data_IF_965149026026
#
_entry.id   IF_965149026026
#
_cell.length_a   1.000
_cell.length_b   1.000
_cell.length_c   1.000
_cell.angle_alpha   90.00
_cell.angle_beta   90.00
_cell.angle_gamma   90.00
#
_symmetry.space_group_name_H-M   'P 1'
#
loop_
_entity.id
_entity.type
_entity.pdbx_description
1 polymer ?
#
# COMPACT_ATOMS: atom_id res chain seq x y z
N UNK A 1 1.22 23.60 -10.70
CA UNK A 1 1.45 22.28 -11.75
C UNK A 1 0.39 21.22 -10.67
N UNK A 2 -0.64 21.06 -11.13
CA UNK A 2 -1.74 19.98 -10.38
C UNK A 2 -2.25 19.10 -11.67
N UNK A 3 -1.93 17.55 -11.10
CA UNK A 3 -2.71 16.89 -11.82
C UNK A 3 -1.51 16.90 -13.75
N UNK A 4 -0.17 16.95 -13.70
CA UNK A 4 -0.26 17.21 -15.10
C UNK A 4 1.30 16.44 -15.05
N UNK A 5 1.35 15.62 -16.81
CA UNK A 5 2.44 14.89 -17.00
C UNK A 5 3.24 15.49 -17.83
N UNK A 6 4.48 15.30 -17.43
CA UNK A 6 5.65 16.21 -18.32
C UNK A 6 6.74 14.47 -18.60
N UNK A 7 6.46 14.32 -19.61
CA UNK A 7 7.11 13.05 -20.05
C UNK A 7 7.90 13.19 -21.03
N UNK A 8 9.37 12.12 -21.63
CA UNK A 8 9.98 12.54 -22.62
C UNK A 8 10.55 13.83 -22.65
N UNK A 9 10.53 14.76 -22.08
CA UNK A 9 10.95 15.93 -22.57
C UNK A 9 12.81 15.93 -22.18
N UNK A 10 13.39 16.91 -23.30
CA UNK A 10 14.87 16.87 -23.77
C UNK A 10 15.18 18.19 -23.43
N UNK A 11 16.47 18.40 -22.68
CA UNK A 11 16.72 19.58 -22.75
C UNK A 11 18.42 19.26 -22.89
N UNK A 12 19.08 20.27 -24.14
CA UNK A 12 20.96 19.84 -24.66
C UNK A 12 21.29 20.90 -24.82
N UNK A 13 21.74 21.62 -24.49
CA UNK A 13 22.60 23.08 -24.39
C UNK A 13 23.78 23.03 -22.90
N UNK A 14 24.69 24.04 -23.51
CA UNK A 14 25.36 24.43 -22.51
C UNK A 14 25.60 24.82 -21.06
N UNK A 15 24.24 25.18 -20.72
CA UNK A 15 24.13 25.68 -19.15
C UNK A 15 23.06 25.78 -18.99
N UNK A 16 22.89 25.96 -17.59
CA UNK A 16 21.52 25.43 -16.95
C UNK A 16 20.00 25.03 -17.10
N UNK A 17 20.12 23.97 -17.03
CA UNK A 17 18.45 22.99 -17.90
C UNK A 17 18.10 22.35 -16.64
N UNK A 18 16.98 22.19 -16.98
CA UNK A 18 16.16 21.17 -16.10
C UNK A 18 15.58 20.42 -17.34
N UNK A 19 15.60 19.23 -17.58
CA UNK A 19 15.31 17.95 -18.62
C UNK A 19 13.70 18.16 -19.21
N UNK A 20 12.93 18.42 -17.74
CA UNK A 20 11.31 18.90 -17.59
C UNK A 20 11.06 20.10 -17.14
N UNK A 21 11.64 20.36 -16.41
CA UNK A 21 11.47 21.62 -15.03
C UNK A 21 12.66 22.09 -14.77
N UNK A 22 12.34 23.67 -15.04
CA UNK A 22 13.55 24.86 -14.72
C UNK A 22 12.74 25.85 -13.45
N UNK A 23 12.70 25.98 -12.62
CA UNK A 23 12.10 26.69 -12.11
C UNK A 23 13.21 27.87 -11.05
N UNK A 24 12.86 29.05 -11.16
CA UNK A 24 13.64 29.88 -10.86
C UNK A 24 12.66 30.86 -9.98
N UNK A 25 11.83 30.60 -9.77
CA UNK A 25 10.82 31.47 -9.11
C UNK A 25 9.70 30.55 -8.24
N UNK A 26 8.06 30.43 -7.52
CA UNK A 26 7.79 29.59 -6.85
C UNK A 26 7.08 29.10 -7.49
N UNK A 27 7.18 27.55 -7.03
CA UNK A 27 6.73 26.69 -7.72
C UNK A 27 6.05 25.52 -7.15
N UNK A 28 4.52 25.06 -7.10
CA UNK A 28 4.17 24.08 -6.10
C UNK A 28 3.95 22.88 -7.53
N UNK A 29 4.10 21.82 -7.12
CA UNK A 29 3.59 20.61 -8.27
C UNK A 29 3.13 19.56 -7.31
N UNK A 30 2.16 18.93 -7.60
CA UNK A 30 0.94 17.75 -6.89
C UNK A 30 0.43 17.01 -7.89
N UNK A 31 0.42 16.09 -7.53
CA UNK A 31 -0.57 14.92 -8.07
C UNK A 31 -0.60 14.92 -9.13
N UNK A 32 1.11 14.93 -9.41
CA UNK A 32 1.79 15.58 -11.38
C UNK A 32 3.11 13.76 -11.15
N UNK A 33 2.97 13.68 -12.62
CA UNK A 33 4.25 12.94 -13.25
C UNK A 33 5.26 13.48 -13.93
N UNK A 34 6.38 13.31 -13.44
CA UNK A 34 7.77 14.28 -13.95
C UNK A 34 8.78 12.69 -14.39
N UNK A 35 8.36 12.51 -15.57
CA UNK A 35 8.57 11.23 -15.93
C UNK A 35 10.08 11.19 -17.18
N UNK A 36 11.03 10.28 -17.21
CA UNK A 36 11.56 10.25 -18.15
C UNK A 36 12.14 10.75 -19.10
N UNK A 37 12.55 12.48 -18.23
CA UNK A 37 12.87 13.39 -18.75
C UNK A 37 14.59 13.42 -18.81
N UNK A 38 15.16 14.20 -19.86
CA UNK A 38 16.53 14.03 -20.04
C UNK A 38 17.05 15.07 -20.51
N UNK A 39 17.96 15.64 -19.41
CA UNK A 39 19.09 16.83 -19.49
C UNK A 39 20.55 16.11 -19.89
N UNK A 40 21.53 16.88 -20.66
CA UNK A 40 22.43 16.73 -21.53
C UNK A 40 23.39 17.99 -21.79
N UNK A 41 24.54 17.38 -22.12
CA UNK A 41 25.30 18.66 -23.05
C UNK A 41 25.94 19.93 -22.41
N UNK A 42 25.84 19.88 -20.82
CA UNK A 42 26.18 21.46 -20.50
C UNK A 42 26.54 21.15 -19.06
N UNK A 43 26.97 22.35 -18.28
CA UNK A 43 27.22 22.36 -16.87
C UNK A 43 25.79 22.90 -16.14
N UNK A 44 25.77 22.66 -14.80
CA UNK A 44 24.70 23.07 -13.94
C UNK A 44 23.36 22.11 -14.28
N UNK A 45 22.74 20.91 -14.43
CA UNK A 45 21.82 20.25 -15.07
C UNK A 45 21.03 19.59 -13.99
N UNK A 46 19.36 19.44 -13.92
CA UNK A 46 19.04 18.52 -13.54
C UNK A 46 18.20 17.91 -14.57
N UNK A 47 18.34 16.31 -14.57
CA UNK A 47 17.52 15.20 -15.11
C UNK A 47 16.11 15.80 -15.46
N UNK A 48 15.10 15.55 -14.05
CA UNK A 48 13.87 15.97 -14.03
C UNK A 48 13.56 17.38 -13.78
N UNK A 49 14.24 17.96 -13.02
CA UNK A 49 13.53 19.21 -12.32
C UNK A 49 14.99 19.83 -12.20
N UNK A 50 15.34 21.00 -12.45
CA UNK A 50 16.49 21.87 -11.71
C UNK A 50 15.69 22.96 -11.03
N UNK A 51 15.57 23.16 -9.77
CA UNK A 51 15.15 24.10 -8.55
C UNK A 51 16.02 25.36 -8.20
N UNK A 52 16.55 26.45 -8.70
CA UNK A 52 16.99 27.47 -8.26
C UNK A 52 16.08 28.63 -7.37
N UNK A 53 14.50 28.48 -7.41
CA UNK A 53 13.71 29.32 -6.43
C UNK A 53 13.34 28.29 -5.34
N UNK A 54 11.59 28.66 -5.22
CA UNK A 54 11.22 27.74 -4.39
C UNK A 54 10.47 26.91 -4.91
N UNK A 55 10.48 25.61 -4.43
CA UNK A 55 9.88 24.46 -5.27
C UNK A 55 8.94 23.84 -3.66
N UNK A 56 8.02 23.39 -3.92
CA UNK A 56 7.00 21.82 -3.59
C UNK A 56 6.69 21.04 -4.17
N UNK A 57 7.16 19.58 -4.14
CA UNK A 57 6.87 18.54 -4.45
C UNK A 57 6.06 17.78 -3.68
N UNK A 58 4.62 17.38 -3.97
CA UNK A 58 3.95 16.49 -3.24
C UNK A 58 2.97 15.42 -3.85
N UNK A 59 3.18 14.45 -3.73
CA UNK A 59 1.78 13.35 -4.18
C UNK A 59 2.41 13.47 -5.57
N UNK A 60 3.68 13.40 -5.91
CA UNK A 60 3.72 13.19 -7.41
C UNK A 60 4.64 11.85 -7.42
N UNK A 61 4.67 11.80 -9.15
CA UNK A 61 5.91 10.67 -9.51
C UNK A 61 6.79 11.56 -9.87
N UNK A 62 7.76 11.30 -9.83
CA UNK A 62 9.34 11.71 -10.04
C UNK A 62 9.99 10.58 -10.77
N UNK A 63 10.02 9.92 -11.70
CA UNK A 63 10.30 8.25 -11.82
C UNK A 63 11.62 8.83 -13.46
N UNK A 64 12.55 7.78 -13.51
CA UNK A 64 13.10 7.19 -14.51
C UNK A 64 13.72 8.99 -15.61
N UNK A 65 13.92 9.49 -14.83
CA UNK A 65 14.58 11.13 -15.16
C UNK A 65 16.00 10.66 -15.22
N UNK A 66 16.55 11.22 -16.61
CA UNK A 66 18.00 10.87 -16.71
C UNK A 66 18.64 12.33 -16.88
N UNK A 67 20.03 12.03 -16.73
CA UNK A 67 21.38 12.67 -16.64
C UNK A 67 22.44 12.65 -17.27
N UNK A 68 22.58 13.13 -18.77
CA UNK A 68 23.70 12.73 -19.14
C UNK A 68 24.75 13.45 -19.67
N UNK A 69 25.90 13.77 -18.51
CA UNK A 69 26.77 14.90 -18.65
C UNK A 69 28.04 14.71 -17.49
N UNK A 70 29.26 15.59 -17.58
CA UNK A 70 30.54 15.04 -16.39
C UNK A 70 30.33 15.64 -14.95
N UNK A 71 29.06 15.88 -14.94
CA UNK A 71 28.56 17.01 -13.52
C UNK A 71 27.65 16.18 -12.44
N UNK A 72 28.42 15.61 -11.46
CA UNK A 72 27.63 14.94 -10.04
C UNK A 72 26.21 15.56 -9.67
N UNK A 73 25.45 16.11 -10.34
CA UNK A 73 24.15 16.79 -10.58
C UNK A 73 22.96 15.69 -10.33
N UNK A 74 21.81 16.59 -9.97
CA UNK A 74 20.51 15.12 -9.42
C UNK A 74 19.41 14.87 -10.95
N UNK A 75 19.92 13.46 -10.76
CA UNK A 75 19.70 12.86 -12.14
C UNK A 75 17.66 13.34 -11.71
N UNK A 76 17.45 13.33 -10.42
CA UNK A 76 15.50 13.58 -10.12
C UNK A 76 15.55 15.19 -10.35
N UNK A 77 16.46 15.32 -9.35
CA UNK A 77 16.11 17.33 -8.76
C UNK A 77 17.72 17.66 -8.57
N UNK A 78 18.00 18.73 -9.47
CA UNK A 78 19.30 19.63 -9.25
C UNK A 78 18.52 20.35 -8.36
N UNK A 79 19.11 20.88 -7.03
CA UNK A 79 18.47 22.36 -6.04
C UNK A 79 19.70 23.05 -6.07
N UNK A 80 19.88 24.14 -6.58
CA UNK A 80 21.15 24.91 -7.06
C UNK A 80 20.71 26.58 -6.72
N UNK A 81 21.77 27.41 -6.43
CA UNK A 81 21.50 28.68 -6.35
C UNK A 81 20.73 29.36 -5.43
N UNK A 82 20.82 28.33 -3.96
CA UNK A 82 20.32 28.72 -2.87
C UNK A 82 18.63 28.65 -2.98
N UNK A 83 18.48 28.10 -4.06
CA UNK A 83 17.01 27.07 -4.04
C UNK A 83 16.60 26.40 -2.73
N UNK A 84 15.32 26.47 -2.65
CA UNK A 84 14.70 25.57 -1.37
C UNK A 84 13.66 24.48 -2.12
N UNK A 85 13.97 23.40 -1.70
CA UNK A 85 12.80 22.28 -2.48
C UNK A 85 12.28 21.59 -1.07
N UNK A 86 10.77 21.51 -0.78
CA UNK A 86 10.29 20.18 0.09
C UNK A 86 9.65 19.30 -0.86
N UNK A 87 10.31 18.30 -0.87
CA UNK A 87 9.55 17.11 -1.91
C UNK A 87 9.40 15.77 -0.50
N UNK A 88 7.47 15.83 -0.39
CA UNK A 88 7.32 15.27 0.33
C UNK A 88 6.09 14.05 0.08
N UNK A 89 5.63 12.95 -0.06
CA UNK A 89 4.88 12.33 -0.17
C UNK A 89 5.01 11.97 -1.62
N UNK A 90 6.17 11.61 -2.04
CA UNK A 90 6.07 11.68 -3.97
C UNK A 90 7.15 9.81 -3.54
N UNK A 91 6.91 9.22 -5.04
CA UNK A 91 7.29 8.37 -5.17
C UNK A 91 8.69 8.67 -6.36
N UNK A 92 9.78 8.14 -5.99
CA UNK A 92 11.08 8.69 -6.66
C UNK A 92 11.64 7.45 -7.06
N UNK A 93 11.78 6.95 -8.34
CA UNK A 93 12.61 5.94 -8.37
C UNK A 93 13.16 5.78 -9.82
N UNK A 94 14.08 5.46 -10.12
CA UNK A 94 14.69 5.07 -11.07
C UNK A 94 15.64 5.83 -11.98
N UNK A 95 15.51 7.91 -11.20
CA UNK A 95 16.66 8.52 -11.69
C UNK A 95 17.88 8.43 -11.78
N UNK A 96 18.68 8.81 -12.49
CA UNK A 96 20.12 8.80 -12.29
C UNK A 96 20.46 9.02 -10.92
N UNK A 97 21.59 8.53 -10.95
CA UNK A 97 22.28 9.00 -9.21
C UNK A 97 22.91 9.57 -9.46
N UNK A 98 23.23 10.92 -8.46
CA UNK A 98 22.41 11.28 -7.16
C UNK A 98 21.18 11.70 -7.79
N UNK A 99 20.12 10.59 -7.20
CA UNK A 99 18.98 11.43 -7.55
C UNK A 99 18.85 12.57 -6.89
N UNK A 100 18.73 13.01 -5.72
CA UNK A 100 18.78 14.38 -5.58
C UNK A 100 20.05 14.87 -4.93
N UNK A 101 20.45 16.31 -5.84
CA UNK A 101 21.90 16.73 -5.71
C UNK A 101 21.42 18.29 -4.72
N UNK A 102 21.85 18.47 -3.93
CA UNK A 102 21.73 20.09 -3.42
C UNK A 102 23.24 20.56 -3.49
N UNK A 103 23.37 21.94 -4.28
CA UNK A 103 24.49 22.26 -4.02
C UNK A 103 24.49 23.58 -3.32
N UNK A 104 23.30 24.19 -2.81
CA UNK A 104 22.98 25.53 -2.15
C UNK A 104 21.62 25.33 -1.56
N UNK A 105 21.34 26.52 -0.76
CA UNK A 105 20.19 26.74 0.03
C UNK A 105 19.14 25.18 0.68
N UNK A 106 18.15 24.85 0.70
CA UNK A 106 17.44 23.53 1.96
C UNK A 106 16.76 23.07 0.75
N UNK A 107 17.19 21.51 1.56
CA UNK A 107 16.34 20.40 0.87
C UNK A 107 15.77 19.75 1.65
N UNK A 108 14.36 19.56 1.97
CA UNK A 108 13.38 18.35 2.99
C UNK A 108 13.00 16.97 1.48
N UNK A 109 13.52 16.66 1.65
CA UNK A 109 13.10 14.95 1.34
C UNK A 109 12.43 14.25 1.89
N UNK A 110 11.77 14.43 3.09
CA UNK A 110 11.40 13.39 4.13
C UNK A 110 9.62 12.96 3.46
N UNK A 111 9.52 11.26 4.30
CA UNK A 111 8.39 10.85 3.98
C UNK A 111 8.11 10.52 1.91
N UNK A 112 9.45 10.44 1.28
CA UNK A 112 8.90 9.93 0.00
C UNK A 112 9.34 8.27 0.46
N UNK A 113 8.57 7.58 -1.15
CA UNK A 113 8.93 6.51 -1.43
C UNK A 113 10.03 6.62 -2.40
N UNK A 114 10.80 5.75 -1.73
CA UNK A 114 12.50 5.51 -2.98
C UNK A 114 12.29 4.20 -3.58
N UNK A 115 11.23 3.51 -3.68
CA UNK A 115 11.56 2.43 -4.90
C UNK A 115 11.40 0.89 -3.86
N UNK A 116 11.87 1.12 -2.50
CA UNK A 116 12.68 0.38 -1.00
C UNK A 116 12.16 0.59 0.29
N UNK A 117 12.08 -0.50 1.04
CA UNK A 117 12.04 -0.02 2.33
C UNK A 117 13.33 0.12 3.13
N UNK A 118 14.46 0.13 1.95
CA UNK A 118 16.11 -0.06 2.68
C UNK A 118 17.15 0.94 1.19
N UNK A 119 16.79 2.23 1.24
CA UNK A 119 17.47 2.93 0.09
C UNK A 119 18.55 3.01 0.48
N UNK A 120 19.22 3.07 -0.47
CA UNK A 120 20.82 3.75 -0.43
C UNK A 120 21.26 5.18 -0.58
N UNK A 121 20.76 6.11 0.76
CA UNK A 121 20.78 6.99 0.80
C UNK A 121 22.40 7.85 0.06
N UNK A 122 23.21 7.09 0.59
CA UNK A 122 24.82 7.58 0.31
C UNK A 122 24.74 7.73 -1.50
N UNK A 123 24.25 6.90 -2.38
CA UNK A 123 23.73 6.88 -3.88
C UNK A 123 22.97 7.62 -4.52
N UNK A 124 22.22 7.34 -3.77
CA UNK A 124 20.81 8.34 -3.99
C UNK A 124 20.63 9.97 -3.50
N UNK A 125 21.29 10.40 -3.10
CA UNK A 125 21.59 11.68 -2.30
C UNK A 125 23.25 12.23 -2.28
N UNK A 126 23.55 13.81 -2.60
CA UNK A 126 24.44 14.26 -2.69
C UNK A 126 24.65 15.78 -1.88
N UNK A 127 25.06 16.41 -0.63
CA UNK A 127 24.97 17.44 -0.65
C UNK A 127 23.80 17.82 0.27
N UNK A 128 23.62 17.03 1.08
CA UNK A 128 22.47 17.06 2.10
C UNK A 128 22.48 16.46 3.17
N UNK A 129 21.59 16.18 4.16
CA UNK A 129 21.41 15.12 5.09
C UNK A 129 20.43 14.16 4.43
N UNK A 130 20.38 13.02 5.39
CA UNK A 130 19.65 11.90 4.82
C UNK A 130 17.97 12.06 5.51
N UNK A 131 17.19 11.39 4.67
CA UNK A 131 15.78 12.25 5.35
C UNK A 131 16.14 10.50 6.57
N UNK A 132 15.37 11.60 7.26
CA UNK A 132 15.22 10.33 8.81
C UNK A 132 14.44 9.70 9.06
N UNK A 133 13.27 9.62 7.77
CA UNK A 133 12.05 9.27 7.48
C UNK A 133 11.41 9.13 6.33
N UNK A 134 11.02 7.72 5.88
CA UNK A 134 10.77 7.19 4.27
C UNK A 134 9.56 6.41 4.51
N UNK A 135 8.69 6.33 3.48
CA UNK A 135 7.58 5.73 3.28
C UNK A 135 7.97 4.39 3.03
N UNK A 136 7.18 3.49 3.67
CA UNK A 136 7.82 2.03 4.44
C UNK A 136 6.50 1.26 3.71
N UNK A 137 6.67 0.28 3.26
CA UNK A 137 5.86 -0.70 2.43
C UNK A 137 5.41 -2.25 3.11
N UNK A 138 4.59 -2.06 3.52
CA UNK A 138 3.98 -3.37 4.40
C UNK A 138 3.18 -4.07 3.28
N UNK A 139 2.88 -5.54 4.28
CA UNK A 139 2.02 -5.96 3.33
C UNK A 139 1.08 -7.04 4.92
N UNK A 140 -0.14 -7.56 4.58
CA UNK A 140 -0.87 -8.15 5.93
C UNK A 140 -1.65 -9.27 4.82
N UNK A 141 -2.08 -10.33 5.51
CA UNK A 141 -2.89 -10.97 5.31
C UNK A 141 -4.29 -11.02 5.96
N UNK A 142 -5.74 -10.62 6.26
CA UNK A 142 -7.03 -10.45 6.72
C UNK A 142 -7.86 -11.10 6.21
N UNK A 143 -8.22 -12.18 6.68
CA UNK A 143 -7.50 -13.04 7.85
C UNK A 143 -6.60 -13.95 7.95
N UNK A 144 -5.37 -14.00 8.92
CA UNK A 144 -4.22 -14.72 8.39
C UNK A 144 -4.62 -15.93 8.26
N UNK A 145 -5.46 -16.83 8.60
CA UNK A 145 -6.21 -18.60 8.85
C UNK A 145 -7.71 -18.24 8.13
N UNK A 146 -8.02 -19.29 7.21
CA UNK A 146 -9.10 -19.69 6.36
C UNK A 146 -9.35 -20.90 6.38
N UNK A 147 -10.64 -21.43 5.83
CA UNK A 147 -10.97 -22.62 5.63
C UNK A 147 -11.10 -22.87 4.00
N UNK A 148 -10.98 -23.81 3.56
CA UNK A 148 -11.47 -24.22 2.11
C UNK A 148 -12.83 -23.71 1.63
N UNK A 149 -12.38 -23.14 0.70
CA UNK A 149 -13.50 -22.29 -0.20
C UNK A 149 -13.58 -20.73 0.48
N UNK A 150 -13.09 -20.70 1.55
CA UNK A 150 -13.22 -18.84 2.16
C UNK A 150 -12.12 -18.07 1.73
N UNK A 151 -11.87 -16.61 1.58
CA UNK A 151 -11.13 -15.86 0.78
C UNK A 151 -10.36 -15.19 2.69
N UNK A 152 -9.09 -14.87 1.58
CA UNK A 152 -8.31 -13.75 2.31
C UNK A 152 -8.15 -12.55 2.02
N UNK A 153 -7.81 -11.19 2.43
CA UNK A 153 -7.75 -10.60 1.77
C UNK A 153 -6.25 -9.90 1.98
N UNK A 154 -5.68 -9.73 1.38
CA UNK A 154 -4.16 -9.42 1.24
C UNK A 154 -4.00 -7.94 0.79
N UNK A 155 -3.51 -7.11 1.87
CA UNK A 155 -3.49 -5.85 2.17
C UNK A 155 -2.07 -5.45 2.02
N UNK A 156 -1.65 -4.62 0.59
CA UNK A 156 -0.18 -3.86 0.56
C UNK A 156 -0.94 -2.41 1.55
N UNK A 157 0.25 -2.05 2.35
CA UNK A 157 -0.29 -0.53 2.73
C UNK A 157 1.50 0.15 2.59
N UNK A 158 1.44 1.33 2.08
CA UNK A 158 2.18 2.67 2.07
C UNK A 158 1.98 3.52 3.13
N UNK A 159 0.90 3.44 3.92
CA UNK A 159 0.34 3.97 5.11
C UNK A 159 0.84 3.86 6.36
N UNK A 160 2.53 4.10 6.50
CA UNK A 160 3.81 3.91 7.52
C UNK A 160 5.20 4.50 7.19
N UNK A 161 5.48 5.25 8.10
CA UNK A 161 7.07 5.38 7.83
C UNK A 161 8.34 4.81 8.12
N UNK A 162 9.18 4.40 7.96
CA UNK A 162 10.27 3.52 8.66
C UNK A 162 9.85 3.47 9.73
N UNK A 163 10.11 4.73 10.51
CA UNK A 163 9.78 4.66 12.01
C UNK A 163 8.72 4.51 12.49
N UNK A 164 8.01 3.46 11.62
CA UNK A 164 6.71 2.85 12.66
C UNK A 164 5.24 4.26 12.79
N UNK A 165 5.79 5.57 11.93
CA UNK A 165 5.08 6.66 11.92
C UNK A 165 3.84 6.36 11.06
N UNK A 166 2.44 6.25 11.42
CA UNK A 166 1.32 5.87 10.52
C UNK A 166 1.12 7.13 10.06
N UNK A 167 1.17 7.09 8.47
CA UNK A 167 0.77 8.30 7.85
C UNK A 167 -1.17 8.00 7.32
N UNK A 168 -1.97 8.59 7.43
CA UNK A 168 -3.60 9.17 7.08
C UNK A 168 -3.14 9.62 6.11
N UNK A 169 -4.44 8.92 4.99
CA UNK A 169 -5.09 9.63 3.50
C UNK A 169 -5.40 10.95 4.08
N UNK A 170 -5.37 11.93 5.27
CA UNK A 170 -5.80 13.07 5.48
C UNK A 170 -4.53 14.13 5.78
N UNK A 171 -3.80 13.23 5.95
CA UNK A 171 -1.96 13.91 6.31
C UNK A 171 -1.66 13.67 5.20
N UNK A 172 -2.08 12.54 3.97
CA UNK A 172 -1.24 12.11 2.87
C UNK A 172 -0.90 10.33 2.71
N UNK A 173 -0.42 10.65 1.57
CA UNK A 173 -0.23 8.90 1.04
C UNK A 173 0.48 8.97 -0.20
N UNK A 174 0.80 7.65 -0.39
CA UNK A 174 1.87 7.43 -1.65
C UNK A 174 0.80 7.91 -3.00
N UNK A 175 1.71 8.49 -3.89
CA UNK A 175 0.54 8.62 -5.40
C UNK A 175 -0.27 7.36 -5.96
N UNK A 176 -1.80 8.04 -5.48
CA UNK A 176 -2.80 6.75 -6.09
C UNK A 176 -2.00 5.79 -7.64
N UNK A 177 -2.81 4.98 -7.85
CA UNK A 177 -2.60 4.37 -9.15
C UNK A 177 -1.08 3.45 -9.57
N UNK A 178 -0.63 3.71 -8.11
CA UNK A 178 1.30 2.81 -7.52
C UNK A 178 0.75 1.02 -8.10
N UNK A 179 1.30 0.79 -9.01
CA UNK A 179 0.92 -0.77 -9.28
C UNK A 179 1.46 -1.55 -8.02
N UNK A 180 0.80 -2.56 -7.51
CA UNK A 180 1.55 -3.86 -6.56
C UNK A 180 1.41 -4.92 -7.76
N UNK A 181 2.31 -5.86 -7.90
CA UNK A 181 2.31 -7.19 -8.43
C UNK A 181 2.08 -7.96 -7.16
N UNK A 182 1.32 -9.21 -7.33
CA UNK A 182 0.83 -10.50 -6.11
C UNK A 182 1.25 -11.68 -7.16
N UNK A 183 1.46 -12.62 -6.16
CA UNK A 183 2.04 -13.65 -6.31
C UNK A 183 1.27 -14.75 -5.17
N UNK A 184 1.21 -15.45 -5.70
CA UNK A 184 0.56 -17.14 -4.80
C UNK A 184 1.48 -18.26 -5.13
N UNK A 185 1.78 -18.99 -3.81
CA UNK A 185 2.24 -20.62 -4.22
C UNK A 185 1.12 -20.91 -4.08
N UNK A 186 -0.05 -20.63 -3.67
CA UNK A 186 -0.93 -21.77 -3.31
C UNK A 186 -2.30 -20.96 -3.75
N UNK A 187 -3.38 -21.28 -4.31
CA UNK A 187 -4.78 -20.54 -4.57
C UNK A 187 -4.26 -19.77 -5.59
N UNK A 188 -5.69 -19.07 -5.76
CA UNK A 188 -6.29 -18.24 -7.09
C UNK A 188 -5.64 -16.61 -6.20
N UNK A 189 -5.06 -15.78 -6.93
CA UNK A 189 -5.18 -14.24 -6.42
C UNK A 189 -5.01 -13.53 -7.66
N UNK A 190 -5.99 -12.54 -7.47
CA UNK A 190 -5.66 -11.22 -8.32
C UNK A 190 -4.34 -10.93 -8.59
N UNK A 191 -3.57 -10.97 -9.94
CA UNK A 191 -1.95 -10.65 -10.08
C UNK A 191 -1.40 -9.19 -9.82
N UNK A 192 -3.03 -8.23 -9.91
CA UNK A 192 -2.29 -6.60 -10.16
C UNK A 192 -3.27 -5.81 -9.68
N UNK A 193 -2.83 -5.07 -8.79
CA UNK A 193 -3.60 -3.81 -7.93
C UNK A 193 -3.02 -2.69 -7.92
N UNK A 194 -3.82 -1.31 -7.96
CA UNK A 194 -3.31 -0.17 -7.57
C UNK A 194 -3.97 0.48 -6.42
N UNK A 195 -3.04 1.38 -6.07
CA UNK A 195 -2.94 2.11 -4.94
C UNK A 195 -3.85 2.96 -4.91
N UNK A 196 -4.90 2.88 -3.54
CA UNK A 196 -5.76 4.06 -3.44
C UNK A 196 -5.89 4.70 -1.91
N UNK A 197 -5.42 5.72 -1.81
CA UNK A 197 -5.16 6.29 -0.60
C UNK A 197 -4.03 5.02 0.35
N UNK A 198 -3.08 5.38 -0.87
CA UNK A 198 -1.78 5.16 0.05
C UNK A 198 -1.85 3.30 0.06
N UNK A 199 -3.29 2.23 0.10
CA UNK A 199 -3.21 0.85 -0.01
C UNK A 199 -3.24 0.04 -1.25
N UNK A 200 -2.66 -0.89 -1.55
CA UNK A 200 -3.08 -1.80 -2.45
C UNK A 200 -4.40 -3.42 -2.10
N UNK A 201 -4.93 -3.46 -2.77
CA UNK A 201 -5.72 -4.65 -2.42
C UNK A 201 -5.98 -5.76 -3.31
N UNK A 202 -5.92 -7.48 -2.85
CA UNK A 202 -6.45 -8.70 -3.62
C UNK A 202 -6.78 -9.68 -2.77
N UNK A 203 -7.09 -10.26 -3.17
CA UNK A 203 -8.19 -11.47 -2.24
C UNK A 203 -7.30 -13.18 -2.83
N UNK A 204 -7.03 -13.28 -1.86
CA UNK A 204 -6.58 -15.12 -2.36
C UNK A 204 -7.82 -16.18 -1.82
N UNK A 205 -8.19 -16.72 -2.74
CA UNK A 205 -9.04 -17.89 -2.32
C UNK A 205 -8.44 -19.28 -2.76
N UNK A 206 -8.97 -20.42 -2.05
CA UNK A 206 -8.58 -21.51 -2.62
C UNK A 206 -9.47 -22.46 -2.11
N UNK A 207 -9.42 -24.14 -2.57
CA UNK A 207 -10.25 -24.88 -1.88
C UNK A 207 -9.50 -25.74 -1.30
N UNK A 208 -7.70 -25.59 -1.41
CA UNK A 208 -6.95 -26.97 -1.51
C UNK A 208 -6.37 -26.42 0.57
N UNK A 209 -6.36 -27.12 1.17
CA UNK A 209 -5.77 -26.63 2.62
C UNK A 209 -4.25 -26.56 2.38
N UNK A 210 -3.44 -26.22 3.46
CA UNK A 210 -1.70 -26.45 3.31
C UNK A 210 -1.70 -24.24 3.50
N UNK A 211 -0.87 -24.24 3.54
CA UNK A 211 0.11 -22.73 3.65
C UNK A 211 0.10 -22.07 2.61
N UNK A 212 -0.61 -20.68 1.79
CA UNK A 212 -0.24 -20.18 0.85
C UNK A 212 1.25 -19.08 1.34
N UNK A 213 1.96 -18.69 0.19
CA UNK A 213 2.85 -17.75 0.49
C UNK A 213 2.76 -16.75 -0.65
N UNK A 214 2.18 -15.50 0.12
CA UNK A 214 1.85 -14.64 -1.25
C UNK A 214 2.99 -13.50 -1.04
N UNK A 215 3.67 -13.26 -1.99
CA UNK A 215 4.33 -11.80 -2.59
C UNK A 215 3.88 -10.87 -2.83
N UNK A 216 3.96 -9.93 -2.34
CA UNK A 216 3.74 -8.84 -2.85
C UNK A 216 5.19 -7.77 -4.04
N UNK A 217 5.13 -7.09 -4.74
CA UNK A 217 6.19 -6.37 -5.26
C UNK A 217 5.27 -5.21 -6.00
N UNK A 218 6.24 -4.00 -5.14
CA UNK A 218 6.34 -2.39 -5.82
C UNK A 218 7.86 -1.70 -6.25
N UNK A 219 8.15 -1.73 -7.61
CA UNK A 219 9.26 -1.09 -7.66
C UNK A 219 10.12 -2.27 -7.38
N UNK A 220 11.03 -1.98 -6.64
CA UNK A 220 12.58 -2.94 -6.13
C UNK A 220 12.13 -3.82 -4.46
N UNK A 221 11.25 -3.38 -4.28
CA UNK A 221 10.59 -3.94 -3.22
C UNK A 221 9.38 -5.04 -3.41
N UNK A 222 10.38 -6.23 -2.62
CA UNK A 222 9.42 -6.99 -2.40
C UNK A 222 9.32 -7.53 -0.92
N UNK A 223 8.03 -8.47 -0.75
CA UNK A 223 7.65 -8.37 0.50
C UNK A 223 6.65 -9.60 0.51
N UNK A 224 6.75 -10.17 1.79
CA UNK A 224 6.15 -11.75 1.37
C UNK A 224 4.81 -11.77 2.83
N UNK A 225 3.62 -12.56 2.56
CA UNK A 225 3.28 -12.89 3.88
C UNK A 225 2.52 -14.23 3.62
N UNK A 226 1.77 -14.76 5.03
CA UNK A 226 1.42 -15.91 4.61
C UNK A 226 -0.27 -15.98 4.98
N UNK A 227 -0.93 -16.77 4.54
CA UNK A 227 -2.28 -17.44 4.73
C UNK A 227 -2.08 -19.01 4.98
N UNK A 228 -2.78 -19.23 6.22
CA UNK A 228 -2.78 -20.80 6.47
C UNK A 228 -4.29 -21.15 6.29
N UNK A 229 -4.41 -22.54 5.07
CA UNK A 229 -5.91 -22.85 4.64
C UNK A 229 -5.78 -24.18 5.84
N UNK A 230 -6.73 -24.23 6.65
CA UNK A 230 -6.89 -25.14 8.08
C UNK A 230 -7.73 -26.13 7.32
N UNK A 231 -7.66 -27.37 7.07
CA UNK A 231 -8.46 -28.40 6.41
C UNK A 231 -9.68 -28.31 7.39
N UNK A 232 -10.74 -28.92 6.89
CA UNK A 232 -11.96 -28.46 7.53
C UNK A 232 -11.49 -30.09 8.17
N UNK A 233 -11.92 -30.32 9.89
CA UNK A 233 -12.25 -31.42 10.30
C UNK A 233 -13.12 -32.52 9.87
N UNK A 234 -12.70 -33.51 9.92
CA UNK A 234 -13.59 -34.83 9.35
C UNK A 234 -14.20 -34.86 10.59
N UNK A 235 -15.34 -34.10 10.35
CA UNK A 235 -16.84 -34.50 11.46
C UNK A 235 -17.50 -35.47 11.24
N UNK A 236 -17.46 -36.76 10.12
CA UNK A 236 -17.99 -37.87 10.11
C UNK A 236 -16.70 -38.96 10.82
N UNK A 237 -16.13 -38.51 11.50
CA UNK A 237 -15.37 -39.42 12.56
C UNK A 237 -15.92 -39.13 13.85
N UNK A 238 -17.05 -38.30 14.04
CA UNK A 238 -17.39 -38.31 15.19
C UNK A 238 -18.73 -39.03 15.33
N UNK A 239 -18.52 -40.47 15.50
CA UNK A 239 -19.15 -41.54 16.25
C UNK A 239 -19.85 -41.16 17.39
N UNK A 240 -21.50 -40.36 17.67
CA UNK A 240 -21.75 -39.98 19.01
C UNK A 240 -22.25 -41.50 19.28
N UNK A 241 -21.38 -41.55 20.34
CA UNK A 241 -21.80 -42.43 21.70
C UNK A 241 -23.38 -42.30 22.11
N UNK A 242 -24.10 -42.71 21.04
CA UNK A 242 -25.84 -42.98 21.95
C UNK A 242 -25.46 -43.60 22.91
N UNK A 243 -25.56 -43.37 24.04
CA UNK A 243 -25.85 -44.15 24.99
C UNK A 243 -27.26 -44.77 24.85
N UNK A 244 -27.75 -46.26 24.32
CA UNK A 244 -29.05 -46.81 24.73
C UNK A 244 -30.10 -46.23 25.55
N UNK A 245 -30.75 -45.24 25.39
CA UNK A 245 -32.06 -44.88 26.58
C UNK A 245 -32.14 -46.44 27.15
N UNK A 246 -32.24 -46.81 28.05
CA UNK A 246 -32.61 -47.84 29.10
C UNK A 246 -34.28 -47.98 29.31
N UNK A 247 -34.88 -48.76 28.70
CA UNK A 247 -36.12 -49.03 28.32
C UNK A 247 -36.48 -49.19 29.91
N UNK A 248 -36.93 -48.56 30.89
CA UNK A 248 -37.42 -48.30 32.07
C UNK A 248 -39.19 -48.24 31.72
N UNK A 249 -39.53 -48.82 30.81
CA UNK A 249 -41.15 -49.71 30.87
C UNK A 249 -41.16 -50.59 31.09
N UNK A 250 -42.05 -50.49 32.49
CA UNK A 250 -43.29 -51.18 33.06
C UNK A 250 -44.21 -51.86 32.28
N UNK A 251 -44.85 -52.63 32.09
CA UNK A 251 -45.84 -53.35 31.62
C UNK A 251 -47.23 -52.22 32.20
N UNK A 252 -47.90 -51.69 31.27
CA UNK A 252 -49.29 -51.38 31.73
C UNK A 252 -50.42 -52.22 31.73
N UNK A 253 -50.93 -52.86 32.93
CA UNK A 253 -52.43 -53.25 32.97
C UNK A 253 -53.32 -52.68 33.49
N UNK A 254 -54.47 -52.74 33.19
CA UNK A 254 -55.64 -51.27 33.39
C UNK A 254 -56.86 -51.46 34.78
N UNK A 255 -56.53 -50.75 34.83
CA UNK A 255 -57.82 -50.02 36.38
C UNK A 255 -58.77 -49.11 35.60
N UNK A 256 -59.86 -48.75 35.57
CA UNK A 256 -60.67 -48.68 36.11
C UNK A 256 -61.48 -47.38 36.50
N UNK A 257 -61.92 -46.72 35.15
CA UNK A 257 -63.06 -45.48 35.57
C UNK A 257 -62.95 -44.70 36.39
N UNK A 258 -62.88 -43.35 36.15
CA UNK A 258 -64.10 -42.14 36.61
C UNK A 258 -63.77 -40.75 35.58
N UNK A 259 -65.04 -40.46 34.58
CA UNK A 259 -65.67 -39.25 34.29
C UNK A 259 -66.69 -38.86 34.76
N UNK A 260 -65.95 -37.16 34.91
CA UNK A 260 -66.80 -36.40 35.74
C UNK A 260 -66.56 -35.30 35.51
N UNK A 261 -66.72 -34.29 34.16
CA UNK A 261 -68.02 -33.65 34.02
C UNK A 261 -68.14 -32.12 34.95
N UNK A 262 -68.57 -31.20 33.98
CA UNK A 262 -68.45 -29.56 34.49
C UNK A 262 -67.49 -28.53 34.58
N UNK A 263 -67.21 -27.67 33.37
CA UNK A 263 -68.39 -26.65 32.81
C UNK A 263 -67.17 -25.14 33.30
N UNK A 264 -67.32 -24.74 32.31
CA UNK A 264 -67.22 -23.11 32.19
C UNK A 264 -67.70 -22.58 32.85
N UNK A 265 -67.16 -21.04 33.04
CA UNK A 265 -67.09 -19.95 33.29
C UNK A 265 -66.60 -19.06 34.28
N UNK A 266 -66.19 -18.21 34.42
CA UNK A 266 -66.11 -16.46 34.57
C UNK A 266 -65.75 -15.43 33.06
N UNK A 267 -67.33 -15.08 33.27
CA UNK A 267 -67.34 -13.74 32.28
C UNK A 267 -66.70 -12.71 34.24
N UNK A 268 -66.10 -11.57 34.13
CA UNK A 268 -66.34 -10.54 34.64
C UNK A 268 -66.55 -9.50 33.89
N UNK A 269 -67.77 -8.61 34.15
CA UNK A 269 -68.34 -7.75 32.70
C UNK A 269 -68.47 -6.44 33.08
N UNK A 270 -68.00 -5.53 33.31
CA UNK A 270 -68.75 -3.99 32.93
C UNK A 270 -68.91 -3.45 33.94
N UNK A 271 -68.34 -1.71 34.07
CA UNK A 271 -69.03 -0.40 33.83
C UNK A 271 -69.63 -0.32 35.22
N UNK A 272 -69.42 1.77 35.56
CA UNK A 272 -69.60 3.11 34.88
C UNK A 272 -68.52 3.67 34.37
#
# INVERSE_FOLDING_TARGET
>A
MDNCTLKNNQAIGLTNQGGGIFNDGNMTITNSHIESNFAGGGTNLGGGINNQGNMTLTKSNLINNDLKGNSNLGGGIANQEGGNTTANLNRIVGNTNPTIFKDSGNVNAEKNWWGTNHPDFKSLLLGMEQPKVWIYMTIKANPAAIHPGETSTIIVSFNQLYNGTIITPLTGHLPDNTLVNFTSSLGEIGKIAQTIQGMAKTILKTSTAGMAIIMAQTDQQILNTSVKIDSQEDTSKYVPRTVGMENTGTEIIPLFLASILIISGISMNRKY
#
